data_IF_885761825649
#
_entry.id   IF_885761825649
#
_cell.length_a   1.000
_cell.length_b   1.000
_cell.length_c   1.000
_cell.angle_alpha   90.00
_cell.angle_beta   90.00
_cell.angle_gamma   90.00
#
_symmetry.space_group_name_H-M   'P 1'
#
loop_
_entity.id
_entity.type
_entity.pdbx_description
1 polymer ?
#
# COMPACT_ATOMS: atom_id res chain seq x y z
N UNK A 1 9.25 -4.21 -9.60
CA UNK A 1 8.64 -5.53 -9.24
C UNK A 1 7.29 -4.70 -8.76
N UNK A 2 6.62 -5.62 -8.81
CA UNK A 2 4.56 -4.94 -8.63
C UNK A 2 4.76 -4.75 -7.15
N UNK A 3 3.75 -3.91 -6.80
CA UNK A 3 2.95 -3.50 -5.85
C UNK A 3 1.29 -4.22 -5.90
N UNK A 4 0.83 -4.89 -5.06
CA UNK A 4 -0.60 -5.12 -4.60
C UNK A 4 -0.92 -4.66 -3.06
N UNK A 5 -2.16 -4.16 -3.07
CA UNK A 5 -2.48 -3.45 -1.67
C UNK A 5 -4.34 -4.40 -1.27
N UNK A 6 -4.29 -4.33 -0.46
CA UNK A 6 -5.45 -4.86 0.02
C UNK A 6 -5.65 -3.55 1.36
N UNK A 7 -7.25 -3.48 1.48
CA UNK A 7 -7.43 -2.68 2.78
C UNK A 7 -8.64 -2.91 3.22
N UNK A 8 -8.68 -2.31 4.49
CA UNK A 8 -9.31 -2.79 5.25
C UNK A 8 -10.15 -1.45 6.17
N UNK A 9 -11.31 -2.06 7.16
CA UNK A 9 -12.00 -0.75 8.23
C UNK A 9 -11.59 -1.07 9.52
N UNK A 10 -11.08 0.01 10.54
CA UNK A 10 -10.79 -0.09 11.76
C UNK A 10 -11.47 0.49 12.53
N UNK A 11 -11.88 -0.02 14.14
CA UNK A 11 -12.11 1.50 14.55
C UNK A 11 -11.45 2.25 14.73
N UNK A 12 -11.67 3.60 14.78
CA UNK A 12 -10.34 4.83 15.16
C UNK A 12 -10.03 4.45 16.56
N UNK A 13 -8.94 5.39 16.63
CA UNK A 13 -7.80 5.71 18.31
C UNK A 13 -7.20 4.39 18.65
N UNK A 14 -7.01 3.15 17.83
CA UNK A 14 -6.58 2.03 18.25
C UNK A 14 -5.35 2.03 17.23
N UNK A 15 -4.74 2.92 17.07
CA UNK A 15 -3.43 2.78 16.24
C UNK A 15 -2.08 2.21 17.06
N UNK A 16 -2.25 2.46 18.17
CA UNK A 16 -1.30 2.12 19.65
C UNK A 16 -1.31 0.70 19.37
N UNK A 17 -2.58 0.12 19.52
CA UNK A 17 -2.99 -1.49 19.70
C UNK A 17 -2.18 -2.29 18.70
N UNK A 18 -2.87 -1.48 17.29
CA UNK A 18 -2.56 -2.09 16.16
C UNK A 18 -1.22 -2.29 15.67
N UNK A 19 -0.34 -0.72 16.33
CA UNK A 19 1.12 -1.30 16.33
C UNK A 19 1.64 -2.00 16.82
N UNK A 20 1.34 -2.15 17.98
CA UNK A 20 1.79 -3.52 19.31
C UNK A 20 1.77 -4.45 18.80
N UNK A 21 0.31 -5.08 18.20
CA UNK A 21 -0.07 -6.43 17.24
C UNK A 21 1.31 -6.82 15.92
N UNK A 22 1.75 -5.28 15.24
CA UNK A 22 2.76 -5.92 14.35
C UNK A 22 4.16 -6.08 14.73
N UNK A 23 4.36 -5.37 16.18
CA UNK A 23 5.55 -5.20 16.56
C UNK A 23 6.38 -6.17 16.18
N UNK A 24 7.53 -6.32 16.09
CA UNK A 24 9.04 -7.72 16.05
C UNK A 24 8.89 -8.31 17.21
N UNK A 25 8.56 -8.22 18.26
CA UNK A 25 8.09 -8.75 19.66
C UNK A 25 6.96 -9.42 19.21
N UNK A 26 5.56 -8.93 18.69
CA UNK A 26 4.18 -10.05 18.98
C UNK A 26 3.54 -10.52 17.51
N UNK A 27 5.00 -10.39 17.02
CA UNK A 27 4.52 -10.44 15.51
C UNK A 27 5.76 -11.71 14.59
N UNK A 28 5.36 -13.13 14.60
CA UNK A 28 5.74 -14.11 14.02
C UNK A 28 6.53 -14.10 12.38
N UNK A 29 7.44 -13.08 12.06
CA UNK A 29 8.01 -13.46 10.33
C UNK A 29 7.11 -15.22 9.84
N UNK A 30 7.01 -14.49 8.63
CA UNK A 30 6.71 -16.01 7.75
C UNK A 30 8.35 -16.56 7.57
N UNK A 31 8.55 -18.03 7.85
CA UNK A 31 9.97 -18.56 7.57
C UNK A 31 10.85 -18.51 6.29
N UNK A 32 9.68 -18.75 5.46
CA UNK A 32 10.24 -18.15 3.60
C UNK A 32 9.10 -17.05 2.75
N UNK A 33 10.18 -16.51 2.15
CA UNK A 33 9.13 -15.86 1.49
C UNK A 33 8.98 -16.15 0.17
N UNK A 34 9.25 -17.35 -0.22
CA UNK A 34 9.03 -18.03 -1.68
C UNK A 34 7.76 -18.79 -1.50
N UNK A 35 6.81 -18.13 -2.78
CA UNK A 35 6.04 -18.60 -2.99
C UNK A 35 5.76 -20.33 -3.96
N UNK A 36 5.50 -21.21 -3.43
CA UNK A 36 5.28 -22.65 -4.09
C UNK A 36 3.79 -22.78 -5.00
N UNK A 37 3.42 -23.61 -5.51
CA UNK A 37 2.65 -23.80 -6.10
C UNK A 37 1.79 -25.29 -5.64
N UNK A 38 0.78 -26.04 -6.49
CA UNK A 38 0.43 -27.30 -5.39
C UNK A 38 1.29 -28.09 -6.20
N UNK A 39 2.04 -28.53 -6.96
CA UNK A 39 3.47 -29.30 -6.86
C UNK A 39 4.70 -29.10 -6.64
N UNK A 40 4.72 -27.92 -5.97
CA UNK A 40 6.07 -27.53 -5.55
C UNK A 40 7.16 -26.61 -5.60
N UNK A 41 6.64 -26.02 -6.91
CA UNK A 41 7.59 -25.46 -7.59
C UNK A 41 7.71 -24.00 -7.30
N UNK A 42 8.42 -23.64 -7.47
CA UNK A 42 8.66 -21.66 -7.09
C UNK A 42 7.90 -20.74 -8.14
N UNK A 43 7.04 -20.51 -8.24
CA UNK A 43 6.40 -19.54 -8.72
C UNK A 43 6.56 -17.87 -8.16
N UNK A 44 6.95 -17.29 -7.40
CA UNK A 44 6.98 -16.45 -6.90
C UNK A 44 7.77 -15.87 -5.60
N UNK A 45 7.81 -14.33 -5.29
CA UNK A 45 8.39 -14.63 -3.66
C UNK A 45 7.20 -13.56 -3.16
N UNK A 46 7.35 -13.84 -2.20
CA UNK A 46 6.45 -12.05 -1.22
C UNK A 46 8.27 -11.50 -0.63
N UNK A 47 7.90 -10.30 -1.28
CA UNK A 47 9.42 -9.55 -0.76
C UNK A 47 9.48 -8.81 0.33
N UNK A 48 8.08 -8.53 0.77
CA UNK A 48 7.93 -7.59 1.96
C UNK A 48 6.06 -7.14 2.31
N UNK A 49 5.47 -7.09 3.21
CA UNK A 49 4.60 -6.60 3.74
C UNK A 49 4.49 -5.13 4.23
N UNK A 50 3.93 -3.72 3.88
CA UNK A 50 3.86 -2.66 4.95
C UNK A 50 2.16 -2.65 5.47
N UNK A 51 2.09 -2.16 6.33
CA UNK A 51 0.71 -1.74 6.96
C UNK A 51 1.02 -0.41 7.39
N UNK A 52 -0.19 0.43 6.77
CA UNK A 52 -0.67 1.79 7.03
C UNK A 52 -1.77 2.13 7.58
N UNK A 53 -1.95 3.04 8.38
CA UNK A 53 -3.56 3.38 9.00
C UNK A 53 -3.32 4.41 9.08
N UNK A 54 -4.75 5.12 8.67
CA UNK A 54 -5.11 6.74 9.42
C UNK A 54 -6.57 6.42 9.29
N UNK A 55 -7.07 7.05 10.56
CA UNK A 55 -8.43 6.86 11.08
C UNK A 55 -9.04 5.64 11.11
N UNK A 56 -10.15 5.26 9.96
CA UNK A 56 -10.90 4.31 10.72
C UNK A 56 -10.26 3.04 9.55
N UNK A 57 -9.35 3.68 8.43
CA UNK A 57 -8.81 3.14 7.42
C UNK A 57 -7.08 2.22 7.10
N UNK A 58 -7.14 1.15 7.24
CA UNK A 58 -6.12 0.30 7.16
C UNK A 58 -5.47 -0.28 5.70
N UNK A 59 -4.21 0.21 5.07
CA UNK A 59 -4.13 -0.68 4.32
C UNK A 59 -2.42 -1.18 4.35
N UNK A 60 -2.52 -2.55 3.80
CA UNK A 60 -1.56 -3.45 3.54
C UNK A 60 -0.72 -3.25 2.28
N UNK A 61 0.40 -3.04 2.19
CA UNK A 61 1.15 -2.98 0.72
C UNK A 61 1.85 -4.35 1.03
N UNK A 62 1.55 -4.89 -0.34
CA UNK A 62 2.81 -5.99 -0.45
C UNK A 62 3.63 -6.06 -1.46
N UNK A 63 4.75 -6.15 -1.64
CA UNK A 63 5.43 -6.51 -2.45
C UNK A 63 5.79 -7.69 -2.67
N UNK A 64 5.89 -7.88 -4.13
CA UNK A 64 6.14 -9.53 -4.62
C UNK A 64 7.02 -9.83 -6.27
N UNK A 65 7.07 -10.72 -6.52
CA UNK A 65 7.78 -10.63 -7.96
C UNK A 65 6.97 -12.13 -8.32
N UNK A 66 6.70 -12.15 -9.38
CA UNK A 66 6.36 -13.50 -10.42
C UNK A 66 4.61 -14.31 -9.34
N UNK A 67 4.86 -13.38 -8.47
CA UNK A 67 3.04 -14.44 -8.00
C UNK A 67 1.96 -13.42 -8.29
N UNK A 68 0.99 -13.86 -8.31
CA UNK A 68 -0.25 -12.82 -8.74
C UNK A 68 -1.00 -13.03 -7.30
N UNK A 69 -2.16 -12.22 -6.96
CA UNK A 69 -2.83 -11.51 -5.95
C UNK A 69 -3.51 -12.78 -5.62
N UNK A 70 -4.42 -14.00 -6.45
CA UNK A 70 -4.55 -15.16 -6.15
C UNK A 70 -3.51 -16.03 -5.35
N UNK A 71 -2.33 -15.86 -5.99
CA UNK A 71 -1.15 -17.25 -5.77
C UNK A 71 -0.94 -16.63 -3.60
N UNK A 72 -0.81 -15.12 -3.76
CA UNK A 72 -0.20 -14.53 -2.60
C UNK A 72 -1.41 -15.05 -1.14
N UNK A 73 -2.40 -14.75 -1.80
CA UNK A 73 -3.50 -14.93 -0.79
C UNK A 73 -3.35 -16.05 -0.28
N UNK A 74 -3.32 -16.99 -1.22
CA UNK A 74 -3.45 -18.20 -1.09
C UNK A 74 -1.98 -18.89 -0.23
N UNK A 75 -0.94 -18.34 0.04
CA UNK A 75 0.10 -18.78 0.50
C UNK A 75 0.07 -17.86 1.98
N UNK A 76 -0.11 -17.06 1.86
CA UNK A 76 -0.74 -16.03 3.35
C UNK A 76 -1.49 -16.43 4.25
N UNK A 77 -3.06 -17.38 3.51
CA UNK A 77 -3.83 -18.39 4.19
C UNK A 77 -3.36 -19.49 5.06
N UNK A 78 -2.01 -19.54 4.64
CA UNK A 78 -1.99 -20.94 5.54
C UNK A 78 -0.91 -20.47 7.02
N UNK A 79 0.03 -19.27 6.70
CA UNK A 79 1.05 -19.36 7.94
C UNK A 79 0.16 -18.73 8.99
N UNK A 80 0.96 -19.29 10.22
CA UNK A 80 0.48 -19.38 11.76
C UNK A 80 0.36 -17.86 12.23
N UNK A 81 1.55 -17.35 11.45
CA UNK A 81 1.78 -15.91 12.06
C UNK A 81 0.58 -14.60 11.32
N UNK A 82 0.61 -15.41 10.09
CA UNK A 82 -0.55 -14.64 9.40
C UNK A 82 -2.28 -14.79 10.19
N UNK A 83 -2.39 -15.98 11.20
CA UNK A 83 -3.78 -16.13 11.38
C UNK A 83 -3.56 -15.44 12.65
N UNK A 84 -2.14 -15.88 13.66
CA UNK A 84 -1.82 -14.95 15.05
C UNK A 84 -2.52 -13.31 14.66
N UNK A 85 -1.86 -12.92 13.91
CA UNK A 85 -2.06 -11.52 13.82
C UNK A 85 -3.42 -10.92 13.47
N UNK A 86 -4.42 -11.99 12.09
CA UNK A 86 -5.83 -11.74 11.97
C UNK A 86 -6.19 -11.88 13.15
N UNK A 87 -5.99 -12.90 14.22
CA UNK A 87 -7.06 -13.02 15.64
C UNK A 87 -6.63 -11.53 16.42
N UNK A 88 -5.31 -11.33 16.37
CA UNK A 88 -5.32 -10.15 17.29
C UNK A 88 -5.88 -9.05 16.73
N UNK A 89 -6.14 -9.02 15.77
CA UNK A 89 -6.78 -7.35 14.99
C UNK A 89 -8.16 -7.38 15.24
N UNK A 90 -8.87 -8.77 15.57
CA UNK A 90 -10.30 -8.57 15.17
C UNK A 90 -11.29 -8.15 16.29
N UNK A 91 -10.50 -7.22 17.58
CA UNK A 91 -11.30 -6.75 18.10
C UNK A 91 -11.10 -5.11 17.39
N UNK A 92 -9.91 -4.61 17.34
CA UNK A 92 -9.70 -3.67 16.32
C UNK A 92 -10.59 -3.71 14.70
N UNK A 93 -11.13 -4.38 14.07
CA UNK A 93 -11.96 -4.31 13.16
C UNK A 93 -13.35 -3.64 13.14
N UNK A 94 -13.67 -3.17 12.26
CA UNK A 94 -14.92 -2.18 12.21
C UNK A 94 -16.11 -3.31 11.56
N UNK A 95 -15.32 -4.49 10.89
CA UNK A 95 -16.41 -5.06 10.48
C UNK A 95 -15.60 -6.76 10.94
N UNK A 96 -16.42 -7.69 11.31
CA UNK A 96 -16.11 -8.84 11.74
C UNK A 96 -15.50 -9.81 10.35
N UNK A 97 -14.64 -10.24 10.05
CA UNK A 97 -14.06 -11.21 9.43
C UNK A 97 -13.71 -12.72 9.83
N UNK A 98 -13.98 -14.04 9.36
CA UNK A 98 -13.85 -15.22 9.55
C UNK A 98 -12.50 -15.33 8.59
N UNK A 99 -11.55 -15.39 8.71
CA UNK A 99 -9.99 -15.69 8.10
C UNK A 99 -9.60 -17.08 8.95
N UNK A 100 -10.09 -17.50 9.67
CA UNK A 100 -9.51 -19.03 10.40
C UNK A 100 -9.77 -20.04 9.53
N UNK A 101 -10.00 -20.11 8.62
CA UNK A 101 -9.94 -20.84 7.43
C UNK A 101 -8.86 -20.19 6.25
N UNK A 102 -8.43 -21.17 5.11
CA UNK A 102 -7.76 -20.90 4.27
C UNK A 102 -8.83 -20.17 3.01
N UNK A 103 -10.16 -20.98 3.23
CA UNK A 103 -10.73 -20.30 1.84
C UNK A 103 -11.75 -18.89 2.80
N UNK A 104 -12.09 -18.86 3.74
CA UNK A 104 -12.53 -17.53 4.27
C UNK A 104 -11.54 -16.45 3.89
N UNK A 105 -10.02 -16.67 4.41
CA UNK A 105 -8.66 -15.84 4.36
C UNK A 105 -9.14 -14.95 3.49
N UNK A 106 -9.01 -15.58 2.20
CA UNK A 106 -8.75 -15.99 0.75
C UNK A 106 -9.81 -14.64 -0.10
N UNK A 107 -11.02 -15.36 0.27
CA UNK A 107 -12.41 -14.44 -0.10
C UNK A 107 -11.92 -13.17 0.78
N UNK A 108 -11.91 -13.07 1.67
CA UNK A 108 -11.71 -11.65 2.48
C UNK A 108 -10.93 -10.84 1.49
N UNK A 109 -9.39 -11.48 1.28
CA UNK A 109 -8.36 -10.66 0.45
C UNK A 109 -8.78 -10.36 -0.55
N UNK A 110 -9.55 -10.77 -1.32
CA UNK A 110 -10.06 -10.42 -2.76
C UNK A 110 -11.37 -9.33 -3.06
N UNK A 111 -12.29 -9.47 -1.29
CA UNK A 111 -13.07 -8.80 -1.34
C UNK A 111 -12.37 -7.67 -1.08
N UNK A 112 -10.96 -7.04 -0.45
CA UNK A 112 -10.17 -6.02 0.34
C UNK A 112 -8.79 -5.51 -0.84
N UNK A 113 -8.91 -6.57 -2.04
CA UNK A 113 -8.03 -5.92 -2.76
C UNK A 113 -8.60 -4.75 -3.55
N UNK A 114 -7.55 -3.92 -3.65
CA UNK A 114 -6.95 -2.40 -4.15
C UNK A 114 -7.16 -2.19 -5.63
N UNK A 115 -7.55 -1.96 -6.56
CA UNK A 115 -7.70 -1.69 -7.47
C UNK A 115 -6.00 -0.89 -8.15
N UNK A 116 -5.63 -1.38 -8.82
CA UNK A 116 -4.11 -0.14 -9.12
C UNK A 116 -4.40 0.59 -10.59
N UNK A 117 -4.72 1.65 -10.26
CA UNK A 117 -4.93 3.03 -11.23
C UNK A 117 -3.35 3.35 -11.94
N UNK A 118 -2.61 3.42 -11.46
CA UNK A 118 -0.85 3.69 -11.65
C UNK A 118 0.22 3.29 -10.98
N UNK A 119 1.12 2.56 -11.89
CA UNK A 119 2.09 1.91 -10.92
C UNK A 119 3.24 2.20 -11.77
N UNK A 120 4.55 2.73 -11.36
CA UNK A 120 5.29 2.30 -11.87
C UNK A 120 6.73 1.95 -11.12
N UNK A 121 7.23 1.14 -11.88
CA UNK A 121 8.37 0.65 -10.90
C UNK A 121 9.53 -0.06 -11.63
N UNK A 122 10.20 1.44 -11.99
CA UNK A 122 11.43 1.44 -13.29
C UNK A 122 12.37 0.77 -12.93
N UNK A 123 13.17 0.41 -11.13
CA UNK A 123 13.33 0.16 -10.49
C UNK A 123 13.71 -1.11 -9.79
N UNK A 124 14.90 -1.95 -9.24
CA UNK A 124 14.76 -3.32 -8.70
C UNK A 124 15.85 -2.89 -7.39
N UNK A 125 16.03 -2.03 -7.34
CA UNK A 125 17.02 -1.56 -5.95
C UNK A 125 16.18 -2.01 -4.96
N UNK A 126 16.60 -2.23 -3.81
CA UNK A 126 16.08 -1.71 -2.55
C UNK A 126 15.41 -0.87 -1.53
N UNK A 127 14.33 -0.85 -0.81
CA UNK A 127 13.81 0.40 -0.50
C UNK A 127 14.39 0.92 0.78
N UNK A 128 14.81 1.86 0.88
CA UNK A 128 15.31 1.91 2.66
C UNK A 128 13.51 2.18 3.17
N UNK A 129 12.50 2.75 2.45
CA UNK A 129 11.17 3.13 3.23
C UNK A 129 10.31 3.13 2.51
N UNK A 130 8.87 3.05 2.77
CA UNK A 130 7.42 3.46 2.40
C UNK A 130 6.63 4.45 3.11
N UNK A 131 6.34 5.42 2.39
CA UNK A 131 5.29 6.31 2.75
C UNK A 131 3.64 5.53 1.72
N UNK A 132 2.94 5.78 2.89
CA UNK A 132 1.75 5.99 1.89
C UNK A 132 0.60 7.72 1.77
N UNK A 133 -0.47 7.67 1.87
CA UNK A 133 -0.97 9.11 1.51
C UNK A 133 -2.42 8.63 1.23
N UNK A 134 -3.23 8.86 1.87
CA UNK A 134 -4.49 8.74 1.68
C UNK A 134 -5.30 10.05 0.85
N UNK A 135 -5.61 9.89 0.29
CA UNK A 135 -6.92 11.05 -0.67
C UNK A 135 -8.27 11.28 -0.43
N UNK A 136 -8.71 12.25 0.07
CA UNK A 136 -9.96 12.27 0.47
C UNK A 136 -10.77 12.49 -0.79
N UNK A 137 -11.81 11.52 -1.06
CA UNK A 137 -12.52 11.03 -2.53
C UNK A 137 -14.00 11.71 -1.85
N UNK A 138 -14.43 12.30 -2.73
CA UNK A 138 -15.56 12.24 -2.54
C UNK A 138 -16.89 11.00 -2.77
N UNK A 139 -18.32 11.27 -2.03
CA UNK A 139 -18.68 10.19 -2.05
C UNK A 139 -18.81 9.45 -3.74
N UNK A 140 -19.00 8.26 -4.18
CA UNK A 140 -18.82 7.72 -5.24
C UNK A 140 -17.41 8.00 -6.02
N UNK A 141 -16.77 9.10 -5.85
CA UNK A 141 -15.58 9.44 -6.84
C UNK A 141 -14.94 7.70 -7.66
N UNK A 142 -15.20 6.94 -6.58
CA UNK A 142 -14.18 6.02 -6.33
C UNK A 142 -14.52 5.06 -7.94
N UNK A 143 -15.86 4.83 -8.24
CA UNK A 143 -16.98 4.49 -8.98
C UNK A 143 -16.44 4.77 -10.77
N UNK A 144 -16.49 6.59 -10.58
CA UNK A 144 -16.14 7.42 -11.64
C UNK A 144 -14.25 7.07 -11.92
N UNK A 145 -13.39 7.12 -11.21
CA UNK A 145 -12.24 7.00 -11.27
C UNK A 145 -12.07 6.04 -12.32
N UNK A 146 -12.57 4.71 -11.76
CA UNK A 146 -12.56 3.41 -12.17
C UNK A 146 -13.11 3.19 -12.86
N UNK A 147 -13.78 3.64 -13.91
CA UNK A 147 -14.59 3.95 -14.96
C UNK A 147 -13.62 4.96 -16.28
N UNK A 148 -13.20 5.84 -15.25
CA UNK A 148 -12.25 6.51 -16.07
C UNK A 148 -10.79 6.28 -16.68
N UNK A 149 -10.15 5.90 -16.14
CA UNK A 149 -9.08 5.62 -15.96
C UNK A 149 -8.70 3.83 -15.85
N UNK A 150 -8.60 3.25 -17.00
CA UNK A 150 -7.83 2.00 -17.16
C UNK A 150 -6.58 1.82 -16.84
N UNK A 151 -5.98 0.86 -16.10
CA UNK A 151 -4.92 0.81 -15.11
C UNK A 151 -3.64 1.12 -16.41
N UNK A 152 -3.03 2.42 -15.72
CA UNK A 152 -1.87 2.52 -16.45
C UNK A 152 -0.19 2.38 -16.59
N UNK A 153 0.11 1.22 -16.75
CA UNK A 153 1.16 0.48 -16.45
C UNK A 153 2.03 1.25 -17.66
N UNK A 154 2.86 2.57 -17.48
CA UNK A 154 3.95 3.06 -18.41
C UNK A 154 4.84 2.82 -17.96
N UNK A 155 5.39 1.80 -19.26
CA UNK A 155 6.95 0.82 -19.59
C UNK A 155 7.62 2.05 -18.75
N UNK A 156 8.97 1.05 -18.28
CA UNK A 156 10.30 1.61 -17.87
C UNK A 156 11.01 3.06 -18.73
N UNK A 157 11.10 4.24 -17.63
CA UNK A 157 12.04 4.76 -17.74
C UNK A 157 13.18 4.03 -16.54
N UNK A 158 14.63 4.48 -16.58
CA UNK A 158 15.41 4.11 -15.47
C UNK A 158 15.17 4.60 -14.44
N UNK A 159 14.54 5.75 -14.34
CA UNK A 159 14.10 6.14 -13.20
C UNK A 159 12.52 6.86 -13.03
N UNK A 160 12.72 7.33 -12.03
CA UNK A 160 10.61 7.66 -11.67
C UNK A 160 11.10 9.47 -12.29
N UNK A 161 12.05 10.18 -11.70
CA UNK A 161 12.24 11.42 -11.89
C UNK A 161 13.77 11.63 -11.89
N UNK A 162 14.23 12.21 -12.79
CA UNK A 162 15.85 12.46 -12.91
C UNK A 162 16.11 13.07 -11.86
N UNK A 163 15.09 14.09 -10.94
CA UNK A 163 15.26 15.74 -9.97
C UNK A 163 15.20 14.91 -9.06
N UNK A 164 14.28 13.49 -8.93
CA UNK A 164 14.11 12.69 -7.58
C UNK A 164 15.01 10.99 -7.58
N UNK A 165 16.14 10.94 -7.68
CA UNK A 165 16.69 9.72 -8.13
C UNK A 165 16.43 8.75 -6.94
N UNK A 166 16.19 8.76 -5.70
CA UNK A 166 15.86 8.07 -4.74
C UNK A 166 14.61 7.90 -4.60
N UNK A 167 13.60 8.49 -5.35
CA UNK A 167 12.24 7.68 -5.77
C UNK A 167 12.04 6.36 -6.65
N UNK A 168 12.13 5.28 -5.77
CA UNK A 168 12.58 3.74 -6.34
C UNK A 168 11.02 3.24 -7.45
N UNK A 169 9.91 3.49 -6.05
CA UNK A 169 8.63 3.36 -6.90
C UNK A 169 7.40 4.03 -6.37
N UNK A 170 6.08 4.11 -7.42
CA UNK A 170 5.08 4.17 -6.76
C UNK A 170 3.93 3.84 -7.11
N UNK A 171 2.74 3.46 -6.29
CA UNK A 171 1.73 2.81 -7.10
C UNK A 171 0.34 4.10 -6.00
N UNK A 172 -0.56 3.75 -7.11
CA UNK A 172 -2.35 4.65 -6.52
C UNK A 172 -3.11 3.92 -6.77
N UNK A 173 -3.67 3.44 -5.55
CA UNK A 173 -4.74 2.17 -5.28
C UNK A 173 -5.68 2.82 -5.22
N UNK A 174 -6.62 2.29 -5.61
CA UNK A 174 -8.51 2.74 -5.41
C UNK A 174 -9.12 1.18 -5.25
N UNK A 175 -9.87 1.34 -3.96
CA UNK A 175 -11.03 0.45 -3.24
C UNK A 175 -12.15 1.71 -2.96
N UNK A 176 -13.15 1.32 -3.54
CA UNK A 176 -14.58 1.92 -3.29
C UNK A 176 -14.19 3.53 -3.25
N UNK A 177 -14.33 3.96 -2.19
CA UNK A 177 -13.89 5.78 -1.96
C UNK A 177 -12.27 6.19 -1.34
N UNK A 178 -11.49 4.94 -1.34
CA UNK A 178 -10.35 5.34 -0.97
C UNK A 178 -9.27 5.00 -1.78
N UNK A 179 -8.74 5.83 -2.22
CA UNK A 179 -7.21 6.13 -2.92
C UNK A 179 -6.43 6.20 -1.83
N UNK A 180 -5.22 5.40 -2.81
CA UNK A 180 -4.00 5.31 -1.55
C UNK A 180 -2.41 5.88 -2.44
N UNK A 181 -1.42 6.72 -1.99
CA UNK A 181 -0.77 6.52 -3.16
C UNK A 181 0.24 6.07 -2.11
N UNK A 182 1.19 4.96 -2.92
CA UNK A 182 2.30 4.62 -2.17
C UNK A 182 3.23 5.33 -2.55
N UNK A 183 4.50 5.41 -2.45
CA UNK A 183 6.11 5.69 -2.69
C UNK A 183 6.87 5.14 -2.07
N UNK A 184 8.12 4.56 -2.31
CA UNK A 184 8.92 3.59 -2.12
C UNK A 184 10.58 4.30 -2.45
N UNK A 185 11.50 5.13 -1.16
CA UNK A 185 12.40 5.50 -1.67
C UNK A 185 13.14 4.46 -1.14
N UNK A 186 14.90 4.78 -1.63
CA UNK A 186 15.80 4.93 -0.88
C UNK A 186 17.41 6.21 -1.21
N UNK A 187 16.35 6.79 0.60
CA UNK A 187 17.09 8.09 0.52
C UNK A 187 16.43 8.41 1.90
N UNK A 188 16.42 9.37 1.83
CA UNK A 188 15.59 10.44 3.18
C UNK A 188 13.87 10.59 3.00
N UNK A 189 13.17 10.32 3.90
CA UNK A 189 11.58 10.38 3.63
C UNK A 189 11.41 11.84 3.11
N UNK A 190 12.03 12.97 3.31
CA UNK A 190 11.68 14.50 2.89
C UNK A 190 12.14 14.62 1.43
N UNK A 191 12.48 13.34 0.99
CA UNK A 191 12.91 12.79 -0.99
C UNK A 191 11.41 12.79 -1.38
N UNK A 192 10.41 12.40 -0.75
CA UNK A 192 9.30 12.04 -0.98
C UNK A 192 8.15 13.19 -1.03
N UNK A 193 8.65 14.07 -0.31
CA UNK A 193 7.70 15.15 -0.20
C UNK A 193 8.13 15.98 -1.42
N UNK A 194 9.07 16.60 -1.98
CA UNK A 194 10.00 17.19 -3.05
C UNK A 194 9.15 16.98 -3.80
N UNK A 195 9.49 15.37 -4.26
CA UNK A 195 8.51 14.24 -5.57
C UNK A 195 7.12 14.58 -5.44
N UNK A 196 6.34 14.75 -4.25
CA UNK A 196 4.97 14.48 -4.17
C UNK A 196 4.98 16.25 -4.77
N UNK A 197 5.69 17.52 -4.35
CA UNK A 197 5.57 18.88 -4.56
C UNK A 197 5.28 18.75 -5.99
N UNK A 198 6.20 18.01 -6.82
CA UNK A 198 6.39 17.96 -8.06
C UNK A 198 5.21 17.36 -9.01
N UNK A 199 4.84 16.51 -8.30
CA UNK A 199 3.75 16.32 -8.98
C UNK A 199 2.59 16.95 -8.89
N UNK A 200 2.62 17.58 -7.41
CA UNK A 200 1.26 18.30 -7.20
C UNK A 200 1.61 19.53 -8.26
N UNK A 201 2.73 20.13 -8.92
CA UNK A 201 2.66 21.70 -9.60
C UNK A 201 3.27 21.38 -10.54
N UNK A 202 4.37 20.11 -10.69
CA UNK A 202 4.56 20.26 -12.42
C UNK A 202 3.61 19.77 -13.98
N UNK A 203 4.79 19.97 -14.78
CA UNK A 203 3.61 19.54 -16.30
C UNK A 203 2.72 17.89 -15.82
N UNK A 204 3.45 17.18 -15.26
CA UNK A 204 2.94 15.88 -14.96
C UNK A 204 1.99 16.13 -13.81
N UNK A 205 1.35 16.88 -13.52
CA UNK A 205 0.26 17.43 -12.56
C UNK A 205 -0.21 16.11 -12.59
N UNK A 206 -0.73 16.17 -11.23
CA UNK A 206 -2.20 14.95 -10.53
C UNK A 206 -3.27 15.96 -11.08
N UNK A 207 -3.37 16.86 -11.24
CA UNK A 207 -4.95 17.84 -11.54
C UNK A 207 -6.12 17.09 -12.20
N UNK A 208 -6.13 16.10 -12.68
CA UNK A 208 -6.92 14.86 -13.07
C UNK A 208 -7.59 14.29 -11.72
N UNK A 209 -6.94 14.54 -10.70
CA UNK A 209 -7.73 13.84 -9.18
C UNK A 209 -8.52 15.17 -8.81
N UNK A 210 -8.46 16.46 -9.34
CA UNK A 210 -8.83 17.20 -8.68
C UNK A 210 -10.40 17.44 -8.55
N UNK A 211 -11.32 16.57 -9.71
CA UNK A 211 -12.75 17.20 -9.84
C UNK A 211 -13.09 15.50 -8.83
N UNK A 212 -12.75 14.50 -8.24
CA UNK A 212 -12.73 13.46 -7.58
C UNK A 212 -11.81 13.92 -5.87
N UNK A 213 -11.47 14.67 -5.75
CA UNK A 213 -11.56 14.98 -4.12
C UNK A 213 -12.37 15.42 -3.46
N UNK A 214 -12.58 15.36 -1.98
CA UNK A 214 -13.20 16.20 -0.98
C UNK A 214 -12.54 16.96 -0.54
N UNK A 215 -13.17 18.05 -0.36
CA UNK A 215 -12.93 19.61 0.04
C UNK A 215 -11.50 20.57 0.19
N UNK A 216 -10.65 18.97 -0.87
CA UNK A 216 -9.18 19.86 -0.28
C UNK A 216 -9.33 20.84 -1.53
N UNK A 217 -9.19 22.18 -1.53
CA UNK A 217 -8.43 22.66 -2.70
C UNK A 217 -6.68 22.43 -2.59
N UNK A 218 -6.13 22.48 -4.26
CA UNK A 218 -5.33 22.10 -4.17
C UNK A 218 -3.98 23.35 -4.06
N UNK A 219 -3.39 23.40 -2.51
CA UNK A 219 -2.50 24.14 -2.47
C UNK A 219 -1.88 24.91 -3.59
N UNK A 220 -2.21 26.63 -3.25
CA UNK A 220 -2.03 27.36 -4.06
C UNK A 220 0.17 27.82 -4.07
N UNK A 221 0.81 26.88 -3.11
CA UNK A 221 1.72 27.22 -3.22
C UNK A 221 2.65 25.91 -2.31
N UNK A 222 3.98 25.57 -2.92
CA UNK A 222 5.07 24.53 -2.55
C UNK A 222 4.93 24.13 -0.84
N UNK A 223 4.62 25.56 -0.26
CA UNK A 223 5.05 25.45 1.57
C UNK A 223 3.53 24.90 1.42
N UNK A 224 2.10 25.27 1.41
CA UNK A 224 1.00 24.94 2.04
C UNK A 224 0.80 22.93 1.19
N UNK A 225 1.65 23.31 0.48
CA UNK A 225 1.65 21.53 0.63
C UNK A 225 2.48 20.63 1.02
N UNK A 226 3.38 20.82 2.06
CA UNK A 226 4.14 19.86 2.93
C UNK A 226 2.85 20.21 4.10
N UNK A 227 2.29 20.69 4.59
CA UNK A 227 0.99 20.57 5.41
C UNK A 227 -0.34 19.53 4.92
N UNK A 228 -0.46 20.10 3.70
CA UNK A 228 -1.39 18.62 3.11
C UNK A 228 -0.45 17.40 3.24
N UNK A 229 0.80 17.38 2.67
CA UNK A 229 1.14 15.78 2.75
C UNK A 229 1.33 15.09 3.69
N UNK A 230 1.55 15.79 5.54
CA UNK A 230 0.95 15.69 6.44
C UNK A 230 -0.11 14.97 6.75
N UNK A 231 -1.05 16.02 6.81
CA UNK A 231 -2.56 15.31 6.81
C UNK A 231 -3.12 14.02 5.76
N UNK A 232 -2.62 13.81 4.98
CA UNK A 232 -2.86 12.88 4.06
C UNK A 232 -1.76 11.89 4.95
N UNK A 233 -0.78 12.13 5.15
CA UNK A 233 0.37 10.86 5.72
C UNK A 233 -0.65 9.70 6.75
N UNK A 234 -0.14 8.50 5.80
CA UNK A 234 -0.78 6.77 6.70
C UNK A 234 0.42 6.81 7.90
N UNK A 235 -0.31 6.53 8.98
CA UNK A 235 0.87 5.93 10.05
C UNK A 235 1.27 4.65 9.69
N UNK A 236 2.66 4.49 9.50
CA UNK A 236 3.41 3.28 9.21
C UNK A 236 3.24 2.29 10.21
N UNK A 237 2.91 1.36 10.76
CA UNK A 237 2.33 0.35 11.79
C UNK A 237 3.45 -0.47 11.55
N UNK A 238 3.59 -1.11 10.13
CA UNK A 238 4.44 -1.78 10.33
C UNK A 238 5.06 -1.70 9.07
N UNK A 239 6.66 -1.76 8.85
CA UNK A 239 7.21 -1.42 7.71
C UNK A 239 7.57 -2.96 7.01
N UNK A 240 7.47 -2.24 5.48
CA UNK A 240 8.46 -3.07 4.65
C UNK A 240 9.76 -3.67 4.66
N UNK A 241 9.38 -4.87 5.30
CA UNK A 241 10.82 -5.62 5.85
C UNK A 241 11.33 -6.64 4.23
N UNK A 242 12.36 -6.10 3.95
CA UNK A 242 13.08 -6.71 3.12
C UNK A 242 13.39 -8.37 3.74
N UNK A 243 13.30 -9.26 3.10
CA UNK A 243 13.78 -10.50 3.84
C UNK A 243 15.09 -10.47 3.70
N UNK A 244 16.11 -10.78 4.90
CA UNK A 244 17.08 -11.68 5.02
C UNK A 244 18.22 -10.97 3.70
N UNK A 245 18.88 -10.09 4.01
CA UNK A 245 20.46 -9.66 3.88
C UNK A 245 20.48 -9.76 5.07
N UNK A 246 21.70 -10.57 6.27
CA UNK A 246 22.42 -10.04 6.63
C UNK A 246 23.25 -8.85 6.78
#
# INVERSE_FOLDING_TARGET
>A
MPLDAVTYRVVPGHEEELTEVFSPHNFTRVDSPVIKDSSGETIGMLLGTGLFVQGDTMVRVIHHDGAGAAQIARHMSVQKGVHEAERAILPYLAERRDTETPEGFREHFHRSLMTVLEQHSPDERPAAGTVALRYPLRRGAGAELSAARATANRRASLRLSEEHPTIVRTALFLHNDTLVRVVQYDGHPYDVVGYLTDRCFGDDAEAWLVPYLDGTERPGHPDAYLALVHQQAMLSIAHMSVLGVD
#
